data_IF_835091299183
#
_entry.id   IF_835091299183
#
_cell.length_a   1.000
_cell.length_b   1.000
_cell.length_c   1.000
_cell.angle_alpha   90.00
_cell.angle_beta   90.00
_cell.angle_gamma   90.00
#
_symmetry.space_group_name_H-M   'P 1'
#
loop_
_entity.id
_entity.type
_entity.pdbx_description
1 polymer ?
#
# COMPACT_ATOMS: atom_id res chain seq x y z
N UNK A 1 -4.82 7.38 -16.20
CA UNK A 1 -3.86 6.47 -14.98
C UNK A 1 -4.56 5.12 -14.97
N UNK A 2 -4.29 4.08 -15.06
CA UNK A 2 -4.98 2.60 -14.87
C UNK A 2 -4.86 2.91 -13.16
N UNK A 3 -6.04 2.46 -12.40
CA UNK A 3 -5.49 2.10 -10.92
C UNK A 3 -5.12 1.00 -10.66
N UNK A 4 -4.05 0.47 -10.35
CA UNK A 4 -3.79 -0.63 -9.93
C UNK A 4 -4.55 -1.33 -9.06
N UNK A 5 -4.49 -2.51 -8.71
CA UNK A 5 -5.03 -2.90 -7.76
C UNK A 5 -4.01 -2.59 -6.11
N UNK A 6 -2.57 -3.04 -6.38
CA UNK A 6 -1.88 -2.17 -5.74
C UNK A 6 -1.52 -1.01 -5.32
N UNK A 7 -2.08 0.15 -5.98
CA UNK A 7 -2.32 1.60 -5.36
C UNK A 7 -3.07 1.67 -4.98
N UNK A 8 -4.11 1.31 -4.84
CA UNK A 8 -5.43 1.42 -4.34
C UNK A 8 -5.02 0.97 -2.46
N UNK A 9 -4.87 -0.57 -2.87
CA UNK A 9 -4.47 -1.22 -0.99
C UNK A 9 -3.09 -0.52 -0.60
N UNK A 10 -2.29 0.22 -1.27
CA UNK A 10 -1.00 0.67 -1.05
C UNK A 10 -1.61 1.84 -0.09
N UNK A 11 -2.22 2.78 -0.68
CA UNK A 11 -2.96 3.88 -0.59
C UNK A 11 -3.54 3.68 0.75
N UNK A 12 -4.68 2.54 0.99
CA UNK A 12 -5.50 2.53 2.19
C UNK A 12 -4.64 2.25 3.13
N UNK A 13 -3.58 2.02 3.23
CA UNK A 13 -3.11 0.98 3.90
C UNK A 13 -2.06 2.19 4.61
N UNK A 14 -1.47 3.11 3.82
CA UNK A 14 -0.51 4.31 4.14
C UNK A 14 -2.19 4.94 5.00
N UNK A 15 -2.83 5.58 4.55
CA UNK A 15 -3.89 6.39 5.19
C UNK A 15 -4.59 5.70 6.87
N UNK A 16 -4.71 4.37 6.67
CA UNK A 16 -4.81 3.83 7.93
C UNK A 16 -3.44 4.24 9.35
N UNK A 17 -2.24 3.62 8.24
CA UNK A 17 -1.41 3.67 9.29
C UNK A 17 -0.79 4.82 9.86
N UNK A 18 -1.20 6.30 9.00
CA UNK A 18 -1.07 7.43 9.59
C UNK A 18 -2.57 8.09 10.23
N UNK A 19 -3.57 7.16 10.13
CA UNK A 19 -4.40 7.56 10.71
C UNK A 19 -4.08 7.18 12.46
N UNK A 20 -3.54 5.58 12.75
CA UNK A 20 -3.17 5.62 13.66
C UNK A 20 -2.21 5.84 14.58
N UNK A 21 -1.00 6.56 13.43
CA UNK A 21 0.05 7.30 14.08
C UNK A 21 -0.57 8.90 14.44
N UNK A 22 -1.54 9.31 14.32
CA UNK A 22 -2.01 10.79 14.35
C UNK A 22 -3.02 10.11 16.00
N UNK A 23 -3.95 9.04 16.02
CA UNK A 23 -4.56 8.54 17.67
C UNK A 23 -3.56 8.34 18.44
N UNK A 24 -2.20 7.54 18.03
CA UNK A 24 -1.25 6.97 18.89
C UNK A 24 -0.59 8.10 19.58
N UNK A 25 -0.40 9.06 19.44
CA UNK A 25 -0.38 10.26 20.15
C UNK A 25 -0.99 10.40 21.68
N UNK A 26 -2.20 10.10 21.75
CA UNK A 26 -3.38 9.88 22.97
C UNK A 26 -2.67 8.06 23.61
N UNK A 27 -2.39 7.10 22.44
CA UNK A 27 -1.82 6.05 23.23
C UNK A 27 -0.59 5.53 22.46
N UNK A 28 0.40 5.25 23.10
CA UNK A 28 1.76 5.56 22.51
C UNK A 28 1.95 4.25 22.41
N UNK A 29 1.20 2.90 22.55
CA UNK A 29 1.53 1.86 22.16
C UNK A 29 0.86 1.64 20.73
N UNK A 30 -0.03 2.65 20.12
CA UNK A 30 -0.88 2.95 18.94
C UNK A 30 0.74 3.24 17.93
N UNK A 31 1.17 3.98 18.11
CA UNK A 31 2.02 4.64 17.32
C UNK A 31 3.28 3.58 16.92
N UNK A 32 3.33 2.65 17.30
CA UNK A 32 4.31 1.46 16.72
C UNK A 32 3.41 0.79 16.05
N UNK A 33 2.66 0.35 16.21
CA UNK A 33 1.28 -0.36 15.29
C UNK A 33 1.51 0.64 14.08
N UNK A 34 0.82 1.65 14.26
CA UNK A 34 0.98 2.76 13.09
C UNK A 34 2.11 2.26 12.77
N UNK A 35 3.30 2.85 12.52
CA UNK A 35 4.47 2.85 12.16
C UNK A 35 4.54 1.49 11.17
N UNK A 36 4.38 0.10 12.05
CA UNK A 36 4.31 -0.67 11.10
C UNK A 36 3.62 -1.22 10.02
N UNK A 37 2.01 -0.18 10.12
CA UNK A 37 0.81 -0.58 8.87
C UNK A 37 1.38 0.39 8.45
N UNK A 38 2.06 1.60 8.41
CA UNK A 38 2.59 2.71 7.03
C UNK A 38 3.65 2.53 6.63
N UNK A 39 4.74 1.54 7.07
CA UNK A 39 5.74 0.59 6.32
C UNK A 39 5.60 -0.35 5.60
N UNK A 40 3.87 -0.87 5.74
CA UNK A 40 3.77 -2.00 5.35
C UNK A 40 2.99 -1.62 3.99
N UNK A 41 2.35 -0.37 4.31
CA UNK A 41 1.55 0.40 2.98
C UNK A 41 2.05 1.01 2.05
N UNK A 42 3.48 1.62 2.57
CA UNK A 42 4.63 1.80 1.55
C UNK A 42 5.40 1.00 0.62
N UNK A 43 5.61 -0.43 1.32
CA UNK A 43 5.93 -1.05 0.89
C UNK A 43 5.29 -2.08 -0.60
N UNK A 44 3.79 -2.12 -0.17
CA UNK A 44 2.93 -2.33 -1.28
C UNK A 44 3.01 -1.39 -1.94
N UNK A 45 2.64 0.10 -1.20
CA UNK A 45 2.51 0.98 -2.96
C UNK A 45 3.75 1.10 -3.63
N UNK A 46 4.47 0.85 -3.14
CA UNK A 46 6.42 1.04 -4.06
C UNK A 46 6.69 -0.42 -5.29
N UNK A 47 5.79 -1.52 -4.99
CA UNK A 47 6.22 -2.65 -5.02
C UNK A 47 5.53 -2.71 -6.10
N UNK A 48 6.84 -2.20 -7.23
CA UNK A 48 6.30 -1.85 -8.93
C UNK A 48 6.29 -3.09 -9.89
N UNK A 49 6.47 -4.24 -8.93
CA UNK A 49 6.90 -5.67 -9.53
C UNK A 49 5.57 -6.47 -10.08
N UNK A 50 4.49 -6.06 -9.24
CA UNK A 50 3.20 -6.88 -9.55
C UNK A 50 2.25 -5.93 -10.98
N UNK A 51 2.79 -4.95 -11.52
CA UNK A 51 2.34 -4.00 -12.53
C UNK A 51 3.32 -4.62 -13.90
N UNK A 52 4.03 -4.95 -13.97
CA UNK A 52 4.77 -5.51 -14.77
C UNK A 52 4.60 -6.84 -15.27
N UNK A 53 3.93 -7.83 -14.13
CA UNK A 53 3.44 -9.30 -14.53
C UNK A 53 1.98 -9.26 -15.30
N UNK A 54 0.96 -8.37 -14.69
CA UNK A 54 -0.47 -7.98 -15.29
C UNK A 54 0.25 -7.62 -16.96
N UNK A 55 1.15 -6.55 -16.86
CA UNK A 55 1.52 -6.02 -18.61
C UNK A 55 1.99 -7.09 -19.38
N UNK A 56 2.32 -8.42 -19.07
CA UNK A 56 3.31 -9.33 -19.65
C UNK A 56 2.08 -10.13 -19.89
N UNK A 57 0.91 -10.64 -19.10
CA UNK A 57 -0.11 -11.23 -18.96
C UNK A 57 -0.87 -10.76 -19.94
N UNK A 58 -1.36 -9.43 -19.63
CA UNK A 58 -2.63 -8.86 -21.06
C UNK A 58 -1.62 -8.75 -22.34
N UNK A 59 -0.23 -8.68 -22.67
CA UNK A 59 0.11 -9.09 -24.09
C UNK A 59 0.36 -9.81 -24.34
N UNK A 60 0.52 -11.32 -23.72
CA UNK A 60 0.18 -12.78 -24.05
C UNK A 60 -1.52 -13.08 -24.64
N UNK A 61 -2.40 -12.60 -23.85
CA UNK A 61 -4.00 -12.54 -23.77
C UNK A 61 -4.41 -12.36 -25.40
N UNK A 62 -3.69 -11.15 -25.78
CA UNK A 62 -4.64 -10.40 -27.02
C UNK A 62 -3.45 -11.08 -28.17
N UNK A 63 -2.32 -11.74 -28.13
CA UNK A 63 -1.54 -12.85 -29.35
C UNK A 63 -2.29 -13.92 -29.81
#
# INVERSE_FOLDING_TARGET
MEFNSRTITGSIFMIIGLFLLIIGFFVWILVLYGLIIFLIGFFIFTNTKEDEIEKINYKKVKK
#
